data_IF_756379746497
#
_entry.id   IF_756379746497
#
_cell.length_a   1.000
_cell.length_b   1.000
_cell.length_c   1.000
_cell.angle_alpha   90.00
_cell.angle_beta   90.00
_cell.angle_gamma   90.00
#
_symmetry.space_group_name_H-M   'P 1'
#
loop_
_entity.id
_entity.type
_entity.pdbx_description
1 polymer ?
#
# COMPACT_ATOMS: atom_id res chain seq x y z
N UNK A 1 -4.55 -27.94 5.93
CA UNK A 1 -4.34 -26.77 6.87
C UNK A 1 -3.54 -26.30 7.03
N UNK A 2 -3.07 -24.89 6.64
CA UNK A 2 -2.17 -24.67 7.48
C UNK A 2 -2.27 -23.67 9.23
N UNK A 3 -1.71 -24.79 9.78
CA UNK A 3 -2.18 -23.61 10.95
C UNK A 3 -0.71 -22.79 11.55
N UNK A 4 -1.67 -21.49 11.33
CA UNK A 4 -0.70 -20.31 11.53
C UNK A 4 -0.83 -19.89 12.73
N UNK A 5 0.54 -19.88 13.61
CA UNK A 5 -0.02 -19.72 14.82
C UNK A 5 -0.79 -18.08 14.96
N UNK A 6 -1.88 -18.30 16.44
CA UNK A 6 -2.52 -17.17 16.45
C UNK A 6 -1.81 -16.01 16.73
N UNK A 7 -0.74 -16.01 17.41
CA UNK A 7 -0.01 -14.92 17.72
C UNK A 7 0.91 -14.47 16.53
N UNK A 8 0.89 -14.93 15.47
CA UNK A 8 1.64 -14.25 14.18
C UNK A 8 1.07 -13.65 13.48
N UNK A 9 -0.65 -14.07 13.56
CA UNK A 9 -1.57 -13.10 12.55
C UNK A 9 -2.06 -12.13 13.38
N UNK A 10 -2.04 -12.29 14.65
CA UNK A 10 -1.79 -11.30 15.63
C UNK A 10 -0.87 -10.15 15.77
N UNK A 11 -0.34 -10.43 14.98
CA UNK A 11 1.06 -8.86 14.66
C UNK A 11 0.58 -7.52 14.57
N UNK A 12 0.15 -6.96 15.47
CA UNK A 12 -0.86 -5.72 14.98
C UNK A 12 0.23 -4.46 14.17
N UNK A 13 1.87 -5.08 14.76
CA UNK A 13 2.88 -4.02 14.39
C UNK A 13 2.72 -3.71 13.31
N UNK A 14 2.79 -2.96 12.22
CA UNK A 14 2.95 -2.18 11.25
C UNK A 14 4.15 -2.10 10.72
N UNK A 15 4.72 -2.89 9.94
CA UNK A 15 6.13 -2.98 9.44
C UNK A 15 6.29 -2.02 7.81
N UNK A 16 7.01 -0.53 8.01
CA UNK A 16 7.18 0.10 7.02
C UNK A 16 8.17 -0.55 6.11
N UNK A 17 7.98 -0.66 4.85
CA UNK A 17 8.47 -1.74 3.38
C UNK A 17 9.43 -0.20 2.73
N UNK A 18 8.56 0.54 2.50
CA UNK A 18 9.35 1.61 1.54
C UNK A 18 8.51 3.05 1.79
N UNK A 19 8.79 4.01 2.00
CA UNK A 19 8.62 5.05 2.34
C UNK A 19 8.32 6.42 1.19
N UNK A 20 7.61 6.97 0.55
CA UNK A 20 7.79 8.18 -0.52
C UNK A 20 6.40 8.83 -0.70
N UNK A 21 7.25 10.11 0.57
CA UNK A 21 6.28 10.76 0.36
C UNK A 21 5.48 11.28 -0.43
N UNK A 22 4.12 11.43 -0.58
CA UNK A 22 2.92 11.58 0.59
C UNK A 22 2.52 10.06 0.98
N UNK A 23 3.13 8.64 0.02
CA UNK A 23 3.02 7.34 0.14
C UNK A 23 4.29 6.73 1.16
N UNK A 24 3.54 5.60 1.95
CA UNK A 24 4.09 4.50 1.96
C UNK A 24 3.63 3.17 1.96
N UNK A 25 4.21 2.04 1.76
CA UNK A 25 4.50 0.80 1.75
C UNK A 25 4.66 -0.04 3.18
N UNK A 26 2.93 -0.91 3.84
CA UNK A 26 3.29 -1.28 4.81
C UNK A 26 3.15 -2.82 5.06
N UNK A 27 3.50 -3.97 5.98
CA UNK A 27 2.55 -4.89 5.69
C UNK A 27 1.98 -4.97 7.30
N UNK A 28 0.88 -5.00 7.26
CA UNK A 28 0.06 -4.56 8.83
C UNK A 28 -0.59 -6.69 9.20
N UNK A 29 0.91 -7.10 9.39
CA UNK A 29 0.65 -8.44 10.13
C UNK A 29 0.14 -9.71 8.74
N UNK A 30 -0.73 -10.36 8.93
CA UNK A 30 -1.32 -11.28 8.09
C UNK A 30 -3.06 -11.35 8.20
N UNK A 31 -3.80 -11.52 7.26
CA UNK A 31 -4.72 -11.82 6.80
C UNK A 31 -5.21 -13.19 7.31
N UNK A 32 -6.44 -12.48 8.09
CA UNK A 32 -6.66 -14.18 8.89
C UNK A 32 -7.45 -14.99 7.82
N UNK A 33 -7.67 -14.86 6.79
CA UNK A 33 -9.08 -15.82 5.90
C UNK A 33 -7.43 -16.76 5.13
N UNK A 34 -6.84 -15.97 4.80
CA UNK A 34 -5.86 -16.85 3.86
C UNK A 34 -4.46 -17.00 4.18
N UNK A 35 -3.66 -16.76 5.35
CA UNK A 35 -2.44 -16.25 5.72
C UNK A 35 -1.64 -15.80 5.65
N UNK A 36 -2.08 -14.83 4.18
CA UNK A 36 -0.95 -14.30 4.00
C UNK A 36 -0.96 -12.91 4.28
N UNK A 37 0.63 -11.99 4.12
CA UNK A 37 0.51 -10.80 4.66
C UNK A 37 0.05 -10.05 4.00
N UNK A 38 -0.27 -8.98 4.92
CA UNK A 38 -1.69 -8.27 4.70
C UNK A 38 -0.43 -6.30 3.99
N UNK A 39 -0.60 -6.56 2.90
CA UNK A 39 -0.13 -5.58 2.63
C UNK A 39 -1.18 -3.96 1.63
N UNK A 40 -0.26 -3.11 2.45
CA UNK A 40 -1.38 -1.83 2.36
C UNK A 40 -0.38 -0.64 1.65
N UNK A 41 -1.04 0.17 1.35
CA UNK A 41 -0.59 1.37 0.58
C UNK A 41 -1.30 2.65 2.08
N UNK A 42 -0.27 3.54 2.24
CA UNK A 42 -0.76 4.37 3.09
C UNK A 42 -0.84 6.05 2.70
N UNK A 43 -1.58 7.26 3.01
CA UNK A 43 -1.39 8.43 2.38
C UNK A 43 -1.28 9.01 3.92
N UNK A 44 0.00 9.84 3.87
CA UNK A 44 0.25 11.09 4.86
C UNK A 44 -0.99 12.05 4.97
N UNK A 45 -1.35 12.38 6.26
CA UNK A 45 -2.81 13.39 5.85
C UNK A 45 -1.96 14.54 6.56
N UNK A 46 -1.82 15.98 5.63
CA UNK A 46 -0.97 17.03 5.81
C UNK A 46 -1.34 18.26 7.40
N UNK A 47 -2.48 17.59 7.41
CA UNK A 47 -3.19 18.57 9.13
C UNK A 47 -2.64 17.54 10.10
N UNK A 48 -2.70 16.46 10.33
CA UNK A 48 -3.14 15.56 11.36
C UNK A 48 -1.77 14.72 11.44
N UNK A 49 -0.80 14.72 10.59
CA UNK A 49 1.17 14.22 10.31
C UNK A 49 0.51 12.57 10.60
N UNK A 50 -0.74 12.05 10.52
CA UNK A 50 -0.88 10.11 10.68
C UNK A 50 -0.95 10.18 9.33
N UNK A 51 -0.40 8.62 9.09
CA UNK A 51 -1.16 8.22 7.92
C UNK A 51 -2.18 7.15 7.94
N UNK A 52 -2.90 7.52 6.68
CA UNK A 52 -4.51 6.76 7.14
C UNK A 52 -4.61 5.38 5.43
N UNK A 53 -4.81 3.85 5.50
CA UNK A 53 -4.74 3.24 4.51
C UNK A 53 -5.67 3.86 3.77
N UNK A 54 -5.33 3.45 2.17
CA UNK A 54 -5.76 4.28 1.21
C UNK A 54 -5.87 2.88 0.32
N UNK A 55 -4.88 1.74 0.27
CA UNK A 55 -5.59 0.70 -0.44
C UNK A 55 -4.90 -0.77 -0.05
N UNK A 56 -5.31 -1.81 0.00
CA UNK A 56 -5.08 -3.07 0.25
C UNK A 56 -4.68 -3.66 -1.34
N UNK A 57 -3.23 -4.32 -1.10
CA UNK A 57 -3.36 -5.26 -2.31
C UNK A 57 -3.07 -6.43 -2.31
N UNK A 58 -3.23 -7.04 -3.25
CA UNK A 58 -4.23 -8.42 -3.31
C UNK A 58 -2.75 -9.46 -2.94
N UNK A 59 -1.43 -8.95 -3.43
CA UNK A 59 -0.17 -9.54 -2.88
C UNK A 59 0.75 -9.58 -3.40
N UNK A 60 2.37 -9.84 -2.61
CA UNK A 60 3.66 -8.76 -2.79
C UNK A 60 4.06 -8.15 -3.74
N UNK A 61 3.54 -9.11 -4.91
CA UNK A 61 4.28 -8.62 -6.29
C UNK A 61 3.17 -7.32 -6.75
N UNK A 62 2.40 -7.27 -6.50
CA UNK A 62 1.14 -6.14 -6.96
C UNK A 62 1.74 -4.63 -6.06
N UNK A 63 2.26 -4.85 -5.01
CA UNK A 63 2.68 -3.95 -3.73
C UNK A 63 4.06 -3.84 -4.58
N UNK A 64 5.44 -4.61 -4.77
CA UNK A 64 6.55 -4.09 -5.75
C UNK A 64 6.13 -3.41 -6.89
N UNK A 65 5.53 -4.15 -6.98
CA UNK A 65 5.26 -3.23 -8.65
C UNK A 65 4.32 -1.24 -8.62
N UNK A 66 4.11 -1.31 -7.95
CA UNK A 66 3.66 0.19 -6.99
C UNK A 66 4.68 0.77 -6.45
N UNK A 67 5.97 -0.13 -6.23
CA UNK A 67 6.67 0.41 -5.65
C UNK A 67 7.98 0.74 -6.28
N UNK A 68 7.91 0.22 -7.20
CA UNK A 68 8.64 0.64 -8.65
C UNK A 68 8.34 2.03 -9.39
N UNK A 69 6.75 1.70 -9.67
CA UNK A 69 6.06 3.24 -10.55
C UNK A 69 5.44 4.25 -9.47
N UNK A 70 6.18 4.93 -9.07
CA UNK A 70 5.69 6.26 -8.54
C UNK A 70 4.26 6.77 -8.79
N UNK A 71 3.73 6.48 -10.18
CA UNK A 71 2.37 7.11 -10.97
C UNK A 71 1.63 5.87 -10.37
N UNK A 72 1.52 4.44 -10.33
CA UNK A 72 1.00 3.69 -9.93
C UNK A 72 0.02 4.33 -8.66
N UNK A 73 1.21 4.33 -7.29
CA UNK A 73 0.27 4.68 -6.03
C UNK A 73 -0.73 5.43 -6.63
N UNK A 74 -0.38 6.90 -7.14
CA UNK A 74 -1.36 7.66 -7.08
C UNK A 74 -2.80 7.13 -7.80
N UNK A 75 -2.39 6.28 -8.85
CA UNK A 75 -3.54 5.79 -9.63
C UNK A 75 -4.65 4.76 -8.71
N UNK A 76 -3.83 4.59 -8.03
CA UNK A 76 -4.77 3.77 -6.79
C UNK A 76 -5.53 4.46 -5.62
N UNK A 77 -4.51 6.07 -5.76
CA UNK A 77 -5.68 6.88 -4.53
C UNK A 77 -7.00 7.03 -4.92
N UNK A 78 -7.67 6.94 -3.76
CA UNK A 78 -9.25 7.37 -4.07
C UNK A 78 -9.27 8.90 -3.95
N UNK A 79 -8.62 9.52 -3.55
CA UNK A 79 -8.61 11.07 -4.12
C UNK A 79 -8.51 11.49 -5.45
N UNK A 80 -8.31 10.59 -6.24
CA UNK A 80 -8.54 10.71 -7.56
C UNK A 80 -6.99 11.51 -8.26
N UNK A 81 -5.31 11.24 -7.35
CA UNK A 81 -4.58 12.48 -7.62
C UNK A 81 -4.12 12.31 -9.44
N UNK A 82 -3.78 12.66 -10.09
CA UNK A 82 -3.64 13.30 -11.64
C UNK A 82 -2.07 12.39 -11.77
N UNK A 83 -2.33 11.34 -12.64
CA UNK A 83 -1.70 10.16 -12.75
C UNK A 83 -1.76 9.63 -14.10
N UNK A 84 0.36 9.34 -14.48
CA UNK A 84 0.30 9.28 -16.03
C UNK A 84 -0.31 10.10 -17.10
N UNK A 85 -0.41 11.29 -16.91
CA UNK A 85 -0.72 11.92 -17.93
C UNK A 85 0.48 12.51 -18.73
N UNK A 86 -0.24 11.81 -20.13
CA UNK A 86 0.76 12.17 -21.11
C UNK A 86 0.45 14.00 -21.41
N UNK A 87 1.77 14.45 -22.40
CA UNK A 87 2.05 15.32 -23.07
C UNK A 87 1.01 15.44 -24.06
N UNK A 88 0.53 16.58 -24.19
CA UNK A 88 -0.50 16.39 -25.98
C UNK A 88 0.23 17.33 -26.67
N UNK A 89 0.62 16.40 -27.67
CA UNK A 89 1.99 16.68 -29.07
C UNK A 89 1.01 17.33 -29.80
N UNK A 90 0.49 18.98 -30.07
CA UNK A 90 -0.14 19.23 -31.17
C UNK A 90 1.02 19.59 -32.06
N UNK A 91 0.08 19.17 -33.63
CA UNK A 91 0.86 18.62 -34.77
C UNK A 91 0.85 20.29 -35.31
#
# INVERSE_FOLDING_TARGET
>A
MNDLDPKSVASTKTIVIHERFPYRFVQRGYIQLNGKPDFRLQKANEYTKKYSDIYLFDNGDQMLLAIEDHEYPKWLDPDGVPCYVKDTVSS
#
